data_IF_042446381903
#
_entry.id   IF_042446381903
#
_cell.length_a   1.000
_cell.length_b   1.000
_cell.length_c   1.000
_cell.angle_alpha   90.00
_cell.angle_beta   90.00
_cell.angle_gamma   90.00
#
_symmetry.space_group_name_H-M   'P 1'
#
loop_
_entity.id
_entity.type
_entity.pdbx_description
1 polymer ?
#
# COMPACT_ATOMS: atom_id res chain seq x y z
N UNK A 1 -20.86 -28.76 5.75
CA UNK A 1 -21.65 -27.65 6.15
C UNK A 1 -20.22 -26.53 6.15
N UNK A 2 -19.76 -26.42 7.38
CA UNK A 2 -18.92 -25.41 7.27
C UNK A 2 -17.40 -25.27 5.93
N UNK A 3 -17.11 -26.65 5.51
CA UNK A 3 -16.05 -26.66 4.94
C UNK A 3 -16.24 -26.47 3.24
N UNK A 4 -17.92 -26.63 2.99
CA UNK A 4 -18.64 -26.15 1.99
C UNK A 4 -19.03 -25.03 2.04
N UNK A 5 -19.33 -24.07 3.16
CA UNK A 5 -19.26 -22.89 3.28
C UNK A 5 -18.27 -21.90 2.57
N UNK A 6 -16.88 -22.73 3.74
CA UNK A 6 -15.57 -21.91 3.29
C UNK A 6 -15.23 -22.52 1.93
N UNK A 7 -15.49 -23.31 0.69
CA UNK A 7 -15.13 -23.30 -0.63
C UNK A 7 -16.03 -22.41 -1.23
N UNK A 8 -17.22 -22.60 -1.07
CA UNK A 8 -18.02 -21.41 -1.80
C UNK A 8 -17.62 -19.69 -1.51
N UNK A 9 -17.38 -19.70 -0.14
CA UNK A 9 -16.57 -18.12 -0.10
C UNK A 9 -15.36 -18.07 -0.70
N UNK A 10 -14.36 -19.05 -0.59
CA UNK A 10 -13.37 -19.41 -1.48
C UNK A 10 -13.89 -18.91 -3.34
N UNK A 11 -14.69 -19.26 -3.72
CA UNK A 11 -15.18 -19.26 -5.28
C UNK A 11 -15.47 -17.96 -5.78
N UNK A 12 -16.45 -17.42 -4.47
CA UNK A 12 -16.70 -16.15 -4.66
C UNK A 12 -15.67 -14.83 -4.90
N UNK A 13 -14.71 -14.96 -3.32
CA UNK A 13 -13.42 -14.32 -3.27
C UNK A 13 -12.66 -13.64 -4.52
N UNK A 14 -11.97 -12.76 -4.50
CA UNK A 14 -11.08 -12.06 -4.99
C UNK A 14 -9.84 -13.10 -4.74
N UNK A 15 -8.92 -13.54 -6.17
CA UNK A 15 -8.10 -14.53 -5.60
C UNK A 15 -8.22 -15.33 -5.39
N UNK A 16 -9.20 -16.41 -4.98
CA UNK A 16 -9.41 -17.13 -3.90
C UNK A 16 -9.21 -16.83 -2.26
N UNK A 17 -8.95 -15.54 -1.95
CA UNK A 17 -8.37 -15.64 -0.82
C UNK A 17 -10.28 -14.48 0.12
N UNK A 18 -10.52 -14.71 1.32
CA UNK A 18 -11.53 -14.20 2.04
C UNK A 18 -11.05 -12.56 2.10
N UNK A 19 -12.36 -11.79 1.86
CA UNK A 19 -12.17 -10.24 1.95
C UNK A 19 -11.33 -10.18 3.57
N UNK A 20 -11.49 -10.58 4.78
CA UNK A 20 -10.78 -10.40 6.06
C UNK A 20 -9.58 -10.99 6.06
N UNK A 21 -9.38 -11.63 5.70
CA UNK A 21 -7.81 -12.45 5.30
C UNK A 21 -6.88 -11.59 4.27
N UNK A 22 -7.59 -11.12 3.38
CA UNK A 22 -6.96 -10.22 2.43
C UNK A 22 -6.95 -8.99 2.97
N UNK A 23 -7.63 -8.19 3.67
CA UNK A 23 -7.89 -6.83 3.86
C UNK A 23 -6.68 -6.86 5.42
N UNK A 24 -6.61 -7.62 6.18
CA UNK A 24 -5.44 -8.01 7.08
C UNK A 24 -4.34 -8.62 6.77
N UNK A 25 -3.77 -9.33 6.22
CA UNK A 25 -2.59 -9.85 5.46
C UNK A 25 -2.20 -8.33 4.72
N UNK A 26 -3.07 -8.08 3.82
CA UNK A 26 -2.36 -6.68 2.80
C UNK A 26 -2.25 -5.78 3.49
N UNK A 27 -2.99 -5.92 4.82
CA UNK A 27 -2.74 -4.24 5.62
C UNK A 27 -1.30 -4.39 6.45
N UNK A 28 -1.22 -5.31 6.98
CA UNK A 28 -0.08 -6.00 7.84
C UNK A 28 1.42 -5.74 7.16
N UNK A 29 1.11 -6.44 6.12
CA UNK A 29 2.35 -6.61 4.78
C UNK A 29 2.84 -5.04 4.38
N UNK A 30 1.68 -4.25 4.18
CA UNK A 30 2.15 -2.40 3.81
C UNK A 30 2.62 -2.10 5.10
N UNK A 31 2.21 -2.22 6.48
CA UNK A 31 2.26 -1.57 7.56
C UNK A 31 4.08 -1.94 7.84
N UNK A 32 4.28 -3.26 7.86
CA UNK A 32 6.01 -3.88 7.89
C UNK A 32 6.55 -3.02 6.71
N UNK A 33 6.07 -2.77 5.61
CA UNK A 33 7.07 -2.40 4.51
C UNK A 33 7.55 -0.75 5.05
N UNK A 34 6.15 -0.26 5.09
CA UNK A 34 5.92 1.19 5.74
C UNK A 34 7.36 1.21 6.37
N UNK A 35 7.15 0.74 7.48
CA UNK A 35 8.38 1.03 8.28
C UNK A 35 9.43 0.51 8.23
N UNK A 36 9.92 -0.57 7.25
CA UNK A 36 11.13 -0.72 6.80
C UNK A 36 11.59 0.62 6.17
N UNK A 37 10.66 1.01 5.17
CA UNK A 37 11.31 2.17 4.46
C UNK A 37 11.74 3.00 5.33
N UNK A 38 10.54 3.55 6.32
CA UNK A 38 10.65 4.52 7.31
C UNK A 38 12.18 4.63 7.96
N UNK A 39 12.03 3.14 8.56
CA UNK A 39 13.79 2.91 9.56
C UNK A 39 14.84 3.99 8.49
N UNK A 40 14.67 3.29 7.49
CA UNK A 40 16.35 3.16 6.97
C UNK A 40 16.21 4.84 5.82
N UNK A 41 15.05 5.18 5.94
CA UNK A 41 14.86 6.87 5.33
C UNK A 41 15.28 7.71 6.81
N UNK A 42 14.44 7.44 7.97
CA UNK A 42 14.90 8.17 9.54
C UNK A 42 16.04 8.47 9.56
N UNK A 43 16.81 6.87 9.70
CA UNK A 43 18.08 6.98 10.37
C UNK A 43 18.93 7.21 9.31
N UNK A 44 19.39 7.34 8.03
CA UNK A 44 19.96 7.93 7.50
C UNK A 44 19.53 9.77 7.41
N UNK A 45 18.56 10.10 7.47
CA UNK A 45 18.39 11.33 7.63
C UNK A 45 18.85 11.89 8.86
N UNK A 46 18.73 11.03 10.38
CA UNK A 46 18.96 11.76 11.23
C UNK A 46 20.49 11.51 11.39
N UNK A 47 21.31 10.54 10.41
CA UNK A 47 23.03 10.46 10.77
C UNK A 47 23.29 11.51 10.02
N UNK A 48 22.73 11.84 9.22
CA UNK A 48 23.57 13.16 8.02
C UNK A 48 23.33 14.54 8.72
N UNK A 49 22.04 14.89 9.67
CA UNK A 49 22.04 15.63 10.47
C UNK A 49 23.13 15.75 11.47
N UNK A 50 23.32 14.86 12.05
CA UNK A 50 24.04 14.78 13.26
C UNK A 50 25.67 15.27 12.25
N UNK A 51 25.50 14.43 11.76
CA UNK A 51 27.05 14.69 10.74
C UNK A 51 27.40 16.62 10.71
N UNK A 52 26.12 16.96 10.08
CA UNK A 52 26.24 18.04 9.49
C UNK A 52 26.20 19.24 10.68
N UNK A 53 25.59 18.75 11.65
CA UNK A 53 25.95 19.54 13.53
C UNK A 53 27.16 19.50 13.82
N UNK A 54 27.42 18.58 13.84
CA UNK A 54 29.11 17.97 14.22
C UNK A 54 29.85 18.56 13.85
N UNK A 55 30.15 18.97 12.43
CA UNK A 55 30.99 18.72 11.40
C UNK A 55 32.34 19.82 11.82
N UNK A 56 32.29 20.83 12.69
CA UNK A 56 32.66 21.48 13.28
C UNK A 56 33.32 20.75 14.23
N UNK A 57 33.04 19.76 15.31
CA UNK A 57 33.56 19.35 16.47
C UNK A 57 34.21 18.09 16.07
N UNK A 58 34.54 17.51 15.47
CA UNK A 58 35.50 16.85 15.34
C UNK A 58 35.88 16.30 16.78
N UNK A 59 35.67 14.88 17.41
CA UNK A 59 37.09 14.57 18.34
C UNK A 59 38.09 13.83 17.67
N UNK A 60 39.52 14.65 18.69
CA UNK A 60 40.65 14.61 18.49
C UNK A 60 41.68 13.10 19.20
N UNK A 61 40.55 12.41 19.97
CA UNK A 61 40.79 11.62 20.89
C UNK A 61 40.26 10.54 20.48
N UNK A 62 40.84 8.85 20.70
CA UNK A 62 40.56 7.22 20.14
C UNK A 62 38.89 7.41 21.00
N UNK A 63 39.00 7.81 22.30
CA UNK A 63 37.57 7.77 23.21
C UNK A 63 36.62 8.41 23.18
N UNK A 64 36.97 9.97 22.70
CA UNK A 64 36.37 10.56 22.20
C UNK A 64 35.42 10.45 20.30
N UNK A 65 36.08 9.53 19.95
CA UNK A 65 35.79 9.04 18.35
C UNK A 65 34.26 7.96 18.74
N UNK A 66 34.58 7.06 20.01
CA UNK A 66 33.76 6.23 20.16
C UNK A 66 32.61 6.73 20.98
N UNK A 67 32.67 7.60 21.66
CA UNK A 67 31.28 8.47 22.09
C UNK A 67 30.26 9.20 21.11
N UNK A 68 31.63 9.59 20.23
CA UNK A 68 30.76 10.10 19.09
C UNK A 68 29.89 9.35 18.09
N UNK A 69 30.59 8.23 17.53
CA UNK A 69 29.64 7.06 17.09
C UNK A 69 28.45 6.26 18.05
N UNK A 70 28.69 6.44 19.19
CA UNK A 70 27.84 6.09 20.38
C UNK A 70 26.40 7.07 19.71
N UNK A 71 26.60 7.99 20.07
CA UNK A 71 25.82 9.19 20.25
C UNK A 71 25.01 9.55 18.94
N UNK A 72 25.80 9.46 17.99
CA UNK A 72 25.18 9.41 16.62
C UNK A 72 24.67 8.09 16.16
N UNK A 73 24.96 7.10 16.68
CA UNK A 73 23.95 6.05 16.38
C UNK A 73 22.14 5.87 17.33
N UNK A 74 22.41 6.38 18.55
CA UNK A 74 21.20 6.62 19.59
C UNK A 74 19.92 7.90 18.29
N UNK A 75 21.06 8.88 18.01
CA UNK A 75 20.17 9.95 17.10
C UNK A 75 19.43 8.95 15.92
N UNK A 76 20.50 8.36 15.01
CA UNK A 76 19.92 7.07 13.91
C UNK A 76 18.63 6.07 14.70
N UNK A 77 18.86 5.58 15.59
CA UNK A 77 18.30 4.76 16.07
C UNK A 77 16.81 5.37 16.28
N UNK A 78 16.58 6.76 17.10
CA UNK A 78 15.44 7.42 17.13
C UNK A 78 14.67 7.76 16.11
N UNK A 79 15.15 8.71 15.36
CA UNK A 79 15.09 9.09 13.78
C UNK A 79 14.23 7.64 13.02
N UNK A 80 14.94 6.60 12.83
CA UNK A 80 14.77 5.70 12.19
C UNK A 80 12.98 4.87 13.03
N UNK A 81 13.12 4.83 14.11
CA UNK A 81 11.91 4.17 15.35
C UNK A 81 10.78 5.75 14.62
N UNK A 82 11.02 6.66 14.89
CA UNK A 82 10.03 7.87 14.79
C UNK A 82 9.53 7.79 13.26
N UNK A 83 10.51 7.78 12.30
CA UNK A 83 9.78 7.96 11.11
C UNK A 83 9.11 6.26 10.26
N UNK A 84 9.74 5.07 10.46
CA UNK A 84 9.34 4.05 10.51
C UNK A 84 7.72 3.98 10.71
N UNK A 85 7.69 3.86 11.81
CA UNK A 85 6.13 4.32 12.82
C UNK A 85 5.10 4.77 12.13
N UNK A 86 5.40 6.27 11.70
CA UNK A 86 5.01 7.19 10.92
C UNK A 86 4.39 6.68 9.55
N UNK A 87 5.41 6.34 9.11
CA UNK A 87 5.55 5.82 7.42
C UNK A 87 4.53 4.37 7.41
N UNK A 88 4.84 3.52 8.47
CA UNK A 88 4.13 2.58 8.55
C UNK A 88 2.44 2.69 8.73
N UNK A 89 1.98 3.62 9.62
CA UNK A 89 1.29 3.80 10.02
C UNK A 89 0.38 4.73 8.62
N UNK A 90 0.99 5.28 7.94
CA UNK A 90 0.14 6.43 6.74
C UNK A 90 0.39 4.94 5.68
N UNK A 91 1.20 4.00 5.22
CA UNK A 91 1.23 3.30 4.37
C UNK A 91 0.21 2.25 4.36
N UNK A 92 -0.23 1.64 5.72
CA UNK A 92 -0.96 0.76 6.13
C UNK A 92 -2.24 1.59 6.10
N UNK A 93 -2.85 2.27 6.56
CA UNK A 93 -3.92 3.26 6.44
C UNK A 93 -4.31 3.19 5.00
N UNK A 94 -3.75 3.65 3.79
CA UNK A 94 -4.01 3.80 2.78
C UNK A 94 -4.34 2.15 1.71
N UNK A 95 -3.51 1.53 2.31
CA UNK A 95 -3.42 -0.06 1.78
C UNK A 95 -5.10 -0.64 2.38
N UNK A 96 -4.93 -0.24 3.89
CA UNK A 96 -6.66 -0.86 4.02
C UNK A 96 -7.35 -0.10 3.67
N UNK A 97 -7.35 1.24 3.52
CA UNK A 97 -8.82 2.21 2.82
C UNK A 97 -8.76 1.40 0.82
N UNK A 98 -8.01 1.25 -0.01
CA UNK A 98 -7.99 0.68 -1.29
C UNK A 98 -8.75 -0.20 -1.22
N UNK A 99 -8.32 -1.40 -0.11
CA UNK A 99 -9.25 -3.04 -0.05
C UNK A 99 -10.63 -2.49 0.84
N UNK A 100 -11.01 -1.94 1.61
CA UNK A 100 -12.18 -1.89 2.07
C UNK A 100 -13.24 -0.92 0.88
N UNK A 101 -12.53 0.20 0.02
CA UNK A 101 -13.39 0.56 -0.68
C UNK A 101 -13.49 -0.35 -2.16
N UNK A 102 -12.20 -0.97 -2.77
CA UNK A 102 -12.30 -1.91 -3.72
C UNK A 102 -14.01 -3.16 -3.65
N UNK A 103 -13.84 -3.41 -2.13
CA UNK A 103 -15.13 -4.51 -1.48
C UNK A 103 -16.16 -3.74 -1.08
N UNK A 104 -16.23 -2.18 -1.24
CA UNK A 104 -17.43 -1.35 -1.11
C UNK A 104 -18.36 -1.65 -2.68
N UNK A 105 -17.48 -1.48 -3.73
CA UNK A 105 -17.63 -1.62 -4.80
C UNK A 105 -18.10 -2.88 -5.57
N UNK A 106 -17.40 -4.11 -4.96
CA UNK A 106 -17.85 -5.04 -5.31
C UNK A 106 -19.25 -5.52 -4.54
N UNK A 107 -19.28 -5.32 -3.38
CA UNK A 107 -20.55 -5.49 -3.26
C UNK A 107 -22.08 -4.35 -3.48
N UNK A 108 -21.38 -3.48 -4.04
CA UNK A 108 -22.23 -2.49 -4.60
C UNK A 108 -22.96 -2.85 -6.04
N UNK A 109 -21.95 -3.26 -6.92
CA UNK A 109 -21.98 -3.60 -8.23
C UNK A 109 -22.65 -5.05 -8.35
N UNK A 110 -22.44 -5.91 -7.41
CA UNK A 110 -22.74 -7.57 -7.36
C UNK A 110 -21.82 -8.03 -8.14
N UNK A 111 -20.47 -7.17 -8.77
CA UNK A 111 -19.44 -7.41 -10.05
C UNK A 111 -18.23 -7.54 -9.22
N UNK A 112 -17.36 -8.32 -9.68
CA UNK A 112 -15.90 -8.35 -9.05
C UNK A 112 -15.02 -7.85 -10.52
N UNK A 113 -14.87 -7.02 -10.74
CA UNK A 113 -14.20 -7.23 -12.23
C UNK A 113 -12.77 -5.52 -11.47
N UNK A 114 -11.63 -5.51 -12.49
CA UNK A 114 -10.67 -4.53 -12.93
C UNK A 114 -11.60 -3.13 -13.06
N UNK A 115 -12.75 -2.82 -13.26
CA UNK A 115 -13.38 -1.49 -13.28
C UNK A 115 -13.48 -1.29 -11.92
N UNK A 116 -13.90 -1.88 -10.22
CA UNK A 116 -13.84 -1.45 -9.16
C UNK A 116 -12.79 -1.31 -8.55
N UNK A 117 -11.44 -2.48 -8.77
CA UNK A 117 -9.71 -2.01 -8.64
C UNK A 117 -9.20 -0.32 -9.01
N UNK A 118 -10.25 -0.03 -10.31
CA UNK A 118 -9.52 1.35 -11.11
C UNK A 118 -10.09 2.11 -10.12
N UNK A 119 -11.70 2.51 -9.89
CA UNK A 119 -12.20 3.14 -9.26
C UNK A 119 -11.95 3.23 -7.46
N UNK A 120 -11.24 2.44 -7.09
CA UNK A 120 -10.80 2.03 -5.55
C UNK A 120 -9.56 2.17 -5.77
N UNK A 121 -9.03 2.70 -6.61
CA UNK A 121 -7.12 3.42 -6.40
C UNK A 121 -7.58 4.76 -6.82
N UNK A 122 -8.28 5.24 -7.82
CA UNK A 122 -8.63 6.55 -8.10
C UNK A 122 -9.38 7.06 -6.84
N UNK A 123 -9.94 6.60 -6.22
CA UNK A 123 -10.36 7.24 -4.78
C UNK A 123 -9.84 7.34 -3.89
N UNK A 124 -8.81 6.33 -3.80
CA UNK A 124 -7.40 6.31 -2.47
C UNK A 124 -6.70 7.53 -3.51
N UNK A 125 -6.39 7.90 -4.83
CA UNK A 125 -5.62 8.86 -4.79
C UNK A 125 -6.46 10.26 -4.63
N UNK A 126 -7.60 10.35 -5.19
CA UNK A 126 -8.67 11.55 -4.61
C UNK A 126 -8.34 12.02 -2.83
N UNK A 127 -8.89 10.77 -2.46
CA UNK A 127 -8.40 10.79 -0.75
C UNK A 127 -7.54 11.55 -0.19
N UNK A 128 -6.30 10.62 -1.01
CA UNK A 128 -4.54 11.47 -0.67
C UNK A 128 -4.38 12.36 -1.18
N UNK A 129 -5.00 13.26 -2.04
CA UNK A 129 -4.34 14.31 -2.59
C UNK A 129 -5.21 15.24 -1.76
N UNK A 130 -6.31 15.37 -1.47
CA UNK A 130 -7.33 15.88 -0.78
C UNK A 130 -6.29 15.66 0.72
N UNK A 131 -6.48 15.20 1.62
CA UNK A 131 -5.19 15.23 2.66
C UNK A 131 -3.91 15.71 2.53
N UNK A 132 -3.30 15.34 1.80
CA UNK A 132 -1.74 16.16 1.33
C UNK A 132 -2.32 17.80 0.85
N UNK A 133 -3.02 18.49 0.62
CA UNK A 133 -3.84 19.52 -0.09
C UNK A 133 -3.09 19.65 -1.43
N UNK A 134 -2.88 19.07 -2.07
CA UNK A 134 -2.00 18.65 -3.47
C UNK A 134 -2.82 19.78 -4.35
N UNK A 135 -1.83 20.59 -5.46
CA UNK A 135 -2.29 21.49 -6.26
C UNK A 135 -2.67 20.59 -7.42
N UNK A 136 -3.65 21.01 -8.30
CA UNK A 136 -4.41 20.33 -9.16
C UNK A 136 -3.50 19.60 -10.23
N UNK A 137 -2.27 20.22 -10.55
CA UNK A 137 -0.94 19.20 -11.34
C UNK A 137 -0.57 18.54 -10.83
N UNK A 138 -0.50 18.52 -9.43
CA UNK A 138 0.04 16.93 -8.52
C UNK A 138 -1.12 16.27 -8.77
N UNK A 139 -1.96 17.12 -8.42
CA UNK A 139 -3.43 15.72 -8.25
C UNK A 139 -3.79 14.80 -9.35
N UNK A 140 -3.59 15.44 -10.62
CA UNK A 140 -3.55 14.99 -11.86
C UNK A 140 -2.60 13.51 -12.17
N UNK A 141 -1.26 14.37 -11.57
CA UNK A 141 -0.43 13.03 -11.81
C UNK A 141 -0.16 11.99 -10.93
N UNK A 142 -0.71 12.06 -9.31
CA UNK A 142 -1.27 10.85 -8.41
C UNK A 142 -2.55 10.32 -9.38
N UNK A 143 -3.30 11.08 -9.63
CA UNK A 143 -4.42 10.34 -10.57
C UNK A 143 -4.17 9.75 -11.69
N UNK A 144 -3.30 10.06 -12.24
CA UNK A 144 -2.43 9.20 -13.37
C UNK A 144 -1.62 8.13 -12.88
N UNK A 145 -0.94 7.90 -12.56
CA UNK A 145 0.08 6.87 -11.41
C UNK A 145 -1.48 6.02 -10.93
N UNK A 146 -2.52 6.77 -10.34
CA UNK A 146 -3.20 5.40 -9.58
C UNK A 146 -4.15 4.88 -10.90
N UNK A 147 -4.23 5.42 -11.95
CA UNK A 147 -5.37 4.38 -13.27
C UNK A 147 -4.79 3.60 -13.47
N UNK A 148 -3.03 3.86 -13.78
CA UNK A 148 -1.81 3.26 -14.54
C UNK A 148 -1.68 2.00 -13.28
N UNK A 149 -1.81 1.76 -12.24
CA UNK A 149 -0.97 0.91 -10.98
C UNK A 149 -2.61 0.26 -11.10
N UNK A 150 -3.70 1.25 -10.87
CA UNK A 150 -5.03 0.30 -10.65
C UNK A 150 -5.61 -0.85 -11.39
N UNK A 151 -5.37 -0.43 -13.28
CA UNK A 151 -5.66 -1.40 -14.30
C UNK A 151 -4.75 -2.47 -14.10
N UNK A 152 -3.04 -2.33 -13.93
CA UNK A 152 -2.32 -3.12 -14.07
C UNK A 152 -2.79 -4.30 -13.04
N UNK A 153 -2.91 -3.74 -11.91
CA UNK A 153 -3.18 -4.36 -10.87
C UNK A 153 -4.62 -5.50 -10.78
N UNK A 154 -5.86 -4.65 -11.35
CA UNK A 154 -7.20 -4.76 -11.57
C UNK A 154 -6.89 -6.18 -12.52
N UNK A 155 -6.35 -5.46 -14.14
CA UNK A 155 -6.07 -6.83 -14.65
C UNK A 155 -5.76 -7.87 -14.21
N UNK A 156 -4.15 -8.20 -13.22
CA UNK A 156 -3.62 -9.34 -12.98
C UNK A 156 -4.35 -9.92 -11.95
N UNK A 157 -5.27 -9.02 -11.63
CA UNK A 157 -6.52 -9.94 -10.31
C UNK A 157 -7.51 -11.01 -11.40
N UNK A 158 -7.99 -10.42 -12.29
CA UNK A 158 -9.02 -10.77 -13.45
C UNK A 158 -7.83 -11.77 -14.44
N UNK A 159 -6.85 -11.95 -14.56
CA UNK A 159 -6.03 -12.69 -15.27
C UNK A 159 -5.48 -14.22 -14.15
N UNK A 160 -5.78 -13.91 -13.19
CA UNK A 160 -5.55 -14.71 -12.07
C UNK A 160 -7.16 -15.41 -11.43
N UNK A 161 -7.91 -14.46 -11.66
CA UNK A 161 -9.23 -15.44 -11.52
C UNK A 161 -9.72 -16.14 -12.61
N UNK A 162 -9.64 -15.77 -13.93
CA UNK A 162 -9.66 -16.34 -15.32
C UNK A 162 -8.88 -18.05 -15.24
N UNK A 163 -7.83 -17.83 -14.87
CA UNK A 163 -6.98 -18.53 -14.43
C UNK A 163 -7.21 -20.13 -13.55
N UNK A 164 -8.00 -19.69 -12.48
CA UNK A 164 -8.68 -20.16 -11.16
C UNK A 164 -10.04 -20.65 -11.67
N UNK A 165 -10.61 -19.93 -13.03
CA UNK A 165 -12.07 -20.80 -13.68
C UNK A 165 -13.13 -19.84 -12.97
N UNK A 166 -12.86 -18.28 -12.81
CA UNK A 166 -13.98 -17.53 -12.02
C UNK A 166 -13.78 -16.85 -13.69
N UNK A 167 -15.26 -15.73 -14.30
CA UNK A 167 -15.25 -15.32 -15.30
C UNK A 167 -14.88 -13.92 -15.31
N UNK A 168 -14.42 -13.03 -15.52
CA UNK A 168 -14.41 -11.80 -14.86
C UNK A 168 -15.31 -11.35 -16.16
N UNK A 169 -16.39 -10.21 -15.20
CA UNK A 169 -17.90 -10.08 -15.53
C UNK A 169 -17.85 -9.09 -16.68
N UNK A 170 -16.28 -8.36 -17.60
CA UNK A 170 -16.37 -7.83 -18.33
C UNK A 170 -16.12 -8.86 -19.99
N UNK A 171 -15.85 -9.98 -19.28
CA UNK A 171 -15.78 -10.75 -20.60
C UNK A 171 -16.89 -10.92 -21.22
N UNK A 172 -17.79 -11.55 -20.61
CA UNK A 172 -18.90 -11.93 -21.21
C UNK A 172 -19.77 -10.74 -21.92
N UNK A 173 -19.30 -9.06 -21.39
CA UNK A 173 -19.72 -8.16 -22.37
C UNK A 173 -19.10 -8.00 -23.66
N UNK A 174 -17.67 -8.11 -23.75
CA UNK A 174 -16.77 -7.57 -24.88
C UNK A 174 -16.62 -9.33 -25.36
N UNK A 175 -17.38 -10.57 -24.85
CA UNK A 175 -17.64 -11.69 -26.45
C UNK A 175 -18.95 -11.43 -26.70
N UNK A 176 -19.92 -10.19 -26.70
CA UNK A 176 -21.14 -10.25 -27.12
C UNK A 176 -22.13 -11.24 -26.44
N UNK A 177 -21.74 -11.63 -25.32
CA UNK A 177 -22.63 -12.75 -24.94
C UNK A 177 -24.07 -12.13 -24.05
N UNK A 178 -24.39 -11.31 -24.27
CA UNK A 178 -25.07 -10.26 -23.60
C UNK A 178 -26.79 -10.28 -24.26
N UNK A 179 -26.95 -11.30 -24.64
CA UNK A 179 -28.99 -11.63 -24.58
C UNK A 179 -29.28 -12.71 -24.67
N UNK A 180 -30.00 -13.98 -23.73
CA UNK A 180 -30.50 -14.48 -23.95
C UNK A 180 -31.16 -14.27 -22.73
#
# INVERSE_FOLDING_TARGET
WRAEQMKEIRKDSRVSIPFAVRLVGASSAALLAGIGMGLLHGSQTAGLRFRAENAHRLPDSPTGWYLYHKTKNYHMALGGVREGIKMGAKVGFWTASFFSIEEMFDRYRGKKDCVNTVIASLSVAGGFSLWNRFPLTTAARTAKSALIVGLAYGLAQDALGAAKGRRPAYVDFVLGRGRR
#
